data_IF_859758142230
#
_entry.id   IF_859758142230
#
_cell.length_a   1.000
_cell.length_b   1.000
_cell.length_c   1.000
_cell.angle_alpha   90.00
_cell.angle_beta   90.00
_cell.angle_gamma   90.00
#
_symmetry.space_group_name_H-M   'P 1'
#
loop_
_entity.id
_entity.type
_entity.pdbx_description
1 polymer ?
#
# COMPACT_ATOMS: atom_id res chain seq x y z
N UNK A 1 46.63 -6.20 -37.36
CA UNK A 1 46.79 -4.54 -37.59
C UNK A 1 46.01 -4.72 -39.11
N UNK A 2 44.06 -4.49 -38.16
CA UNK A 2 43.48 -4.21 -39.08
C UNK A 2 42.25 -2.51 -39.13
N UNK A 3 42.41 -1.39 -39.61
CA UNK A 3 41.77 -0.14 -39.07
C UNK A 3 40.56 -0.61 -39.97
N UNK A 4 39.26 0.35 -38.80
CA UNK A 4 38.02 0.00 -39.85
C UNK A 4 38.00 1.65 -39.59
N UNK A 5 37.17 2.37 -40.49
CA UNK A 5 37.39 3.67 -41.08
C UNK A 5 35.80 4.01 -40.20
N UNK A 6 36.13 5.82 -39.54
CA UNK A 6 35.03 6.28 -39.13
C UNK A 6 34.28 7.16 -40.13
N UNK A 7 32.88 6.43 -40.29
CA UNK A 7 31.91 7.00 -40.79
C UNK A 7 31.00 8.35 -39.94
N UNK A 8 31.49 9.83 -40.73
CA UNK A 8 30.09 10.67 -40.21
C UNK A 8 28.96 10.64 -40.82
N UNK A 9 27.87 10.68 -39.72
CA UNK A 9 26.79 10.79 -40.02
C UNK A 9 26.43 11.82 -39.60
N UNK A 10 26.39 13.01 -40.52
CA UNK A 10 25.54 14.43 -40.06
C UNK A 10 24.60 14.89 -40.83
N UNK A 11 22.99 14.28 -40.35
CA UNK A 11 21.79 14.61 -40.98
C UNK A 11 20.92 15.49 -39.27
N UNK A 12 20.67 16.70 -40.15
CA UNK A 12 19.35 17.52 -40.31
C UNK A 12 18.21 17.03 -38.92
N UNK A 13 18.57 18.55 -37.76
CA UNK A 13 17.62 19.28 -37.51
C UNK A 13 16.35 19.96 -38.44
N UNK A 14 15.48 18.88 -38.51
CA UNK A 14 14.09 19.32 -39.17
C UNK A 14 12.90 20.26 -38.20
N UNK A 15 12.56 21.22 -38.49
CA UNK A 15 11.45 21.90 -37.55
C UNK A 15 10.55 21.28 -37.89
N UNK A 16 9.94 20.53 -36.50
CA UNK A 16 8.43 19.96 -36.74
C UNK A 16 7.73 20.78 -35.34
N UNK A 17 7.51 22.45 -35.59
CA UNK A 17 6.42 23.22 -35.03
C UNK A 17 5.53 23.53 -35.65
N UNK A 18 4.23 23.52 -35.18
CA UNK A 18 3.26 24.15 -36.18
C UNK A 18 2.31 23.23 -36.31
N UNK A 19 1.24 21.65 -35.91
CA UNK A 19 0.04 21.37 -36.33
C UNK A 19 -0.70 21.02 -34.81
N UNK A 20 -0.69 21.09 -33.76
CA UNK A 20 -1.10 21.11 -32.80
C UNK A 20 -2.63 21.96 -31.99
N UNK A 21 -3.24 22.35 -33.18
CA UNK A 21 -4.91 23.04 -33.17
C UNK A 21 -5.60 21.99 -33.24
N UNK A 22 -5.10 21.20 -32.13
CA UNK A 22 -6.18 20.00 -31.67
C UNK A 22 -7.61 20.18 -31.66
N UNK A 23 -8.66 20.62 -32.70
CA UNK A 23 -10.06 20.63 -32.34
C UNK A 23 -10.41 19.24 -31.47
N UNK A 24 -10.05 20.08 -29.75
CA UNK A 24 -10.84 19.01 -29.23
C UNK A 24 -12.11 18.46 -29.18
N UNK A 25 -11.87 17.36 -29.62
CA UNK A 25 -13.45 16.48 -29.83
C UNK A 25 -13.77 16.63 -28.28
N UNK A 26 -14.64 17.17 -27.56
CA UNK A 26 -15.65 16.96 -26.61
C UNK A 26 -16.58 16.54 -26.66
N UNK A 27 -17.16 15.54 -26.47
CA UNK A 27 -18.55 15.39 -26.96
C UNK A 27 -19.46 16.37 -26.71
N UNK A 28 -20.16 16.24 -27.68
CA UNK A 28 -21.54 17.38 -27.54
C UNK A 28 -22.86 16.44 -26.43
N UNK A 29 -22.27 17.54 -25.10
CA UNK A 29 -22.96 16.99 -24.07
C UNK A 29 -24.62 17.61 -24.34
N UNK A 30 -24.64 18.69 -25.05
CA UNK A 30 -26.28 19.49 -24.80
C UNK A 30 -26.06 20.61 -24.39
N UNK A 31 -26.05 22.18 -24.40
CA UNK A 31 -25.80 23.38 -23.20
C UNK A 31 -26.99 23.35 -22.34
N UNK A 32 -28.08 22.48 -22.45
CA UNK A 32 -28.96 22.66 -21.42
C UNK A 32 -28.26 21.60 -20.43
N UNK A 33 -27.80 20.62 -20.59
CA UNK A 33 -27.40 19.35 -19.42
C UNK A 33 -26.11 20.20 -18.83
N UNK A 34 -25.51 21.15 -19.97
CA UNK A 34 -24.27 21.81 -18.93
C UNK A 34 -24.65 22.89 -17.87
N UNK A 35 -25.51 23.58 -18.28
CA UNK A 35 -26.30 24.49 -17.38
C UNK A 35 -26.82 24.18 -16.57
N UNK A 36 -27.56 23.06 -16.48
CA UNK A 36 -28.42 22.32 -15.12
C UNK A 36 -26.99 21.82 -14.31
N UNK A 37 -26.55 21.18 -14.42
CA UNK A 37 -25.21 20.71 -14.23
C UNK A 37 -24.63 21.59 -13.10
N UNK A 38 -23.87 22.45 -13.75
CA UNK A 38 -23.27 23.84 -13.45
C UNK A 38 -24.45 24.49 -12.01
N UNK A 39 -25.51 24.45 -12.24
CA UNK A 39 -26.55 25.01 -11.44
C UNK A 39 -26.78 24.02 -10.11
N UNK A 40 -26.63 22.86 -10.71
CA UNK A 40 -26.70 21.65 -9.47
C UNK A 40 -25.63 21.90 -8.43
N UNK A 41 -24.43 21.82 -8.97
CA UNK A 41 -22.70 22.12 -8.66
C UNK A 41 -22.57 23.19 -7.57
N UNK A 42 -23.17 24.67 -7.90
CA UNK A 42 -22.97 25.45 -7.21
C UNK A 42 -24.75 25.48 -5.84
N UNK A 43 -25.71 24.66 -6.13
CA UNK A 43 -26.28 24.20 -5.42
C UNK A 43 -25.41 23.80 -4.21
N UNK A 44 -25.00 22.44 -4.64
CA UNK A 44 -24.57 21.71 -4.04
C UNK A 44 -23.49 21.85 -3.18
N UNK A 45 -22.40 22.61 -3.88
CA UNK A 45 -21.39 24.00 -2.62
C UNK A 45 -21.73 24.93 -1.80
N UNK A 46 -22.72 25.15 -2.16
CA UNK A 46 -23.38 26.29 -0.83
C UNK A 46 -24.42 25.16 0.28
N UNK A 47 -24.32 23.78 -0.08
CA UNK A 47 -25.23 23.53 1.32
C UNK A 47 -26.52 23.39 0.97
N UNK A 48 -27.23 23.40 -0.37
CA UNK A 48 -28.57 23.78 -0.69
C UNK A 48 -28.73 22.44 -1.76
N UNK A 49 -28.91 21.12 -0.91
CA UNK A 49 -28.92 19.69 -1.45
C UNK A 49 -30.43 19.26 -1.69
N UNK A 50 -31.39 19.60 -1.39
CA UNK A 50 -32.50 19.06 -2.48
C UNK A 50 -32.39 20.01 -3.41
N UNK A 51 -32.37 21.35 -3.65
CA UNK A 51 -32.11 22.12 -4.66
C UNK A 51 -30.92 21.44 -5.73
N UNK A 52 -30.24 21.07 -5.49
CA UNK A 52 -28.80 20.46 -6.20
C UNK A 52 -29.22 18.82 -6.37
N UNK A 53 -30.18 17.85 -5.61
CA UNK A 53 -30.98 17.05 -7.06
C UNK A 53 -31.75 17.17 -7.46
N UNK A 54 -32.90 18.31 -7.44
CA UNK A 54 -33.72 18.50 -8.56
C UNK A 54 -32.87 19.28 -9.86
N UNK A 55 -31.54 19.67 -9.30
CA UNK A 55 -30.74 20.28 -10.99
C UNK A 55 -30.46 19.10 -11.20
N UNK A 56 -29.86 17.97 -10.85
CA UNK A 56 -28.84 17.12 -11.06
C UNK A 56 -30.22 16.39 -11.64
N UNK A 57 -31.23 16.23 -11.47
CA UNK A 57 -32.56 15.44 -11.75
C UNK A 57 -32.62 15.83 -13.71
N UNK A 58 -32.80 17.66 -13.47
CA UNK A 58 -32.99 18.15 -14.74
C UNK A 58 -31.87 18.12 -15.78
N UNK A 59 -30.61 17.86 -15.30
CA UNK A 59 -29.23 17.38 -16.22
C UNK A 59 -29.32 15.70 -16.30
N UNK A 60 -29.65 15.32 -15.60
CA UNK A 60 -29.91 13.73 -15.98
C UNK A 60 -31.18 13.92 -17.29
N UNK A 61 -32.20 14.70 -17.13
CA UNK A 61 -33.26 14.49 -18.44
C UNK A 61 -32.53 14.89 -19.41
N UNK A 62 -32.01 16.03 -19.22
CA UNK A 62 -31.50 16.99 -20.54
C UNK A 62 -30.18 16.12 -21.49
N UNK A 63 -29.57 15.47 -20.81
CA UNK A 63 -28.22 15.03 -21.39
C UNK A 63 -28.32 14.01 -22.39
N UNK A 64 -27.51 14.47 -23.78
CA UNK A 64 -27.38 13.69 -24.94
C UNK A 64 -26.98 12.03 -25.04
N UNK A 65 -25.80 12.57 -23.77
CA UNK A 65 -25.02 11.16 -23.89
C UNK A 65 -25.56 10.51 -22.71
N UNK A 66 -25.64 9.05 -22.85
CA UNK A 66 -26.25 7.81 -21.81
C UNK A 66 -25.56 8.04 -20.36
N UNK A 67 -24.35 7.92 -20.36
CA UNK A 67 -23.69 8.12 -19.42
C UNK A 67 -23.38 9.34 -18.38
N UNK A 68 -23.76 10.36 -18.50
CA UNK A 68 -23.81 12.07 -18.31
C UNK A 68 -25.29 11.64 -18.07
N UNK A 69 -26.39 11.37 -18.18
CA UNK A 69 -27.62 11.05 -17.64
C UNK A 69 -27.49 10.05 -16.23
N UNK A 70 -27.02 9.03 -16.21
CA UNK A 70 -27.02 8.17 -15.10
C UNK A 70 -25.93 8.99 -14.27
N UNK A 71 -24.61 9.34 -14.66
CA UNK A 71 -23.52 10.49 -13.74
C UNK A 71 -24.97 11.14 -12.80
N UNK A 72 -25.41 11.78 -13.48
CA UNK A 72 -26.72 13.28 -12.70
C UNK A 72 -27.36 12.58 -12.21
N UNK A 73 -28.33 11.32 -12.67
CA UNK A 73 -28.56 10.26 -11.68
C UNK A 73 -28.09 10.31 -10.16
N UNK A 74 -27.06 9.82 -10.46
CA UNK A 74 -25.98 9.06 -9.27
C UNK A 74 -25.68 10.91 -8.13
N UNK A 75 -25.33 11.62 -8.86
CA UNK A 75 -25.48 12.69 -8.04
C UNK A 75 -26.56 13.16 -7.54
N UNK A 76 -27.80 13.05 -8.31
CA UNK A 76 -29.09 13.61 -7.65
C UNK A 76 -29.17 12.79 -6.23
N UNK A 77 -29.41 11.64 -6.45
CA UNK A 77 -29.23 10.36 -5.56
C UNK A 77 -28.64 10.93 -3.95
N UNK A 78 -27.37 11.21 -4.12
CA UNK A 78 -26.23 11.57 -2.85
C UNK A 78 -26.04 12.81 -2.40
N UNK A 79 -27.52 13.85 -3.27
CA UNK A 79 -27.42 15.08 -2.63
C UNK A 79 -28.80 14.86 -2.04
N UNK A 80 -29.54 14.06 -2.14
CA UNK A 80 -30.96 13.75 -1.26
C UNK A 80 -30.39 12.62 0.03
N UNK A 81 -29.19 11.67 -0.32
CA UNK A 81 -29.04 11.54 1.36
C UNK A 81 -28.18 12.50 1.64
N UNK A 82 -27.91 13.48 1.55
CA UNK A 82 -27.59 14.64 2.45
C UNK A 82 -28.42 15.49 2.54
N UNK A 83 -29.79 15.57 1.70
CA UNK A 83 -30.54 16.52 2.56
C UNK A 83 -31.48 15.52 3.60
N UNK A 84 -31.41 14.72 3.64
CA UNK A 84 -32.25 13.90 4.70
C UNK A 84 -32.95 12.76 4.24
N UNK A 85 -33.10 12.66 2.66
CA UNK A 85 -33.99 11.78 2.19
C UNK A 85 -33.30 10.68 1.63
N UNK A 86 -32.84 9.46 2.86
CA UNK A 86 -32.52 8.36 2.54
C UNK A 86 -32.94 7.12 1.97
N UNK A 87 -34.50 7.13 2.09
CA UNK A 87 -35.07 6.17 1.85
C UNK A 87 -35.25 6.61 0.11
N UNK A 88 -35.29 7.99 -0.67
CA UNK A 88 -35.24 8.07 -1.72
C UNK A 88 -33.99 7.64 -2.13
N UNK A 89 -33.03 8.18 -1.81
CA UNK A 89 -31.50 7.75 -2.54
C UNK A 89 -31.20 6.36 -2.22
N UNK A 90 -31.49 5.70 -1.45
CA UNK A 90 -31.57 4.11 -1.58
C UNK A 90 -31.91 4.02 -2.55
N UNK A 91 -33.13 3.54 -2.63
CA UNK A 91 -33.67 3.56 -3.74
C UNK A 91 -33.34 3.65 -5.66
N UNK A 92 -32.93 4.77 -5.33
CA UNK A 92 -32.63 5.77 -6.49
C UNK A 92 -31.05 4.74 -6.80
N UNK A 93 -30.20 4.54 -5.78
CA UNK A 93 -28.68 4.07 -6.37
C UNK A 93 -29.14 2.87 -6.24
N UNK A 94 -29.71 1.85 -5.57
CA UNK A 94 -30.14 0.70 -5.98
C UNK A 94 -30.62 0.37 -7.56
N UNK A 95 -31.40 1.36 -8.11
CA UNK A 95 -31.64 0.91 -9.81
C UNK A 95 -30.91 1.52 -10.33
N UNK A 96 -30.39 2.61 -9.83
CA UNK A 96 -28.37 2.79 -10.99
C UNK A 96 -27.26 1.21 -11.16
N UNK A 97 -27.46 0.62 -9.49
CA UNK A 97 -26.87 -0.48 -9.13
C UNK A 97 -27.06 -1.92 -9.74
N UNK A 98 -28.70 -1.86 -10.36
CA UNK A 98 -29.21 -2.51 -10.94
C UNK A 98 -29.78 -2.97 -12.07
N UNK A 99 -28.75 -1.78 -12.99
CA UNK A 99 -29.13 -1.58 -14.66
C UNK A 99 -28.54 -2.93 -15.36
N UNK A 100 -29.12 -3.24 -16.21
CA UNK A 100 -28.90 -4.68 -16.51
C UNK A 100 -28.80 -3.83 -18.30
N UNK A 101 -27.57 -3.65 -19.15
CA UNK A 101 -25.72 -3.87 -18.45
C UNK A 101 -25.81 -2.89 -17.40
N UNK A 102 -24.61 -3.68 -16.90
CA UNK A 102 -24.21 -2.58 -15.72
C UNK A 102 -23.47 -1.17 -16.06
N UNK A 103 -23.34 0.00 -15.79
CA UNK A 103 -22.94 1.20 -16.25
C UNK A 103 -22.01 1.41 -15.61
N UNK A 104 -21.01 2.57 -15.84
CA UNK A 104 -19.83 2.95 -15.37
C UNK A 104 -19.76 3.36 -13.58
N UNK A 105 -21.61 3.70 -13.15
CA UNK A 105 -21.31 3.64 -11.71
C UNK A 105 -22.17 3.33 -11.16
N UNK A 106 -22.69 1.89 -11.71
CA UNK A 106 -23.61 0.50 -10.97
C UNK A 106 -22.69 0.22 -10.05
N UNK A 107 -21.23 -0.28 -9.89
CA UNK A 107 -20.92 -0.44 -8.30
C UNK A 107 -20.71 0.94 -7.39
N UNK A 108 -20.20 2.04 -7.78
CA UNK A 108 -20.72 3.18 -6.78
C UNK A 108 -21.71 3.00 -6.41
N UNK A 109 -22.72 3.15 -7.10
CA UNK A 109 -24.17 3.23 -6.75
C UNK A 109 -24.51 1.98 -5.70
N UNK A 110 -23.75 0.79 -5.94
CA UNK A 110 -24.50 -0.50 -4.66
C UNK A 110 -23.61 0.12 -3.69
N UNK A 111 -22.33 0.44 -3.65
CA UNK A 111 -21.82 0.56 -1.94
C UNK A 111 -22.25 1.99 -2.08
N UNK A 112 -22.32 3.05 -2.34
CA UNK A 112 -23.38 3.87 -1.73
C UNK A 112 -24.73 3.67 -1.12
N UNK A 113 -25.65 2.69 -1.82
CA UNK A 113 -26.42 2.35 -1.11
C UNK A 113 -26.47 1.11 0.03
N UNK A 114 -25.10 0.49 0.41
CA UNK A 114 -25.11 -0.21 1.36
C UNK A 114 -24.41 0.39 2.31
N UNK A 115 -23.62 1.82 2.44
CA UNK A 115 -23.44 2.47 3.00
C UNK A 115 -24.40 3.29 3.80
N UNK A 116 -25.70 3.53 3.09
CA UNK A 116 -26.82 3.77 3.54
C UNK A 116 -27.18 2.89 4.74
N UNK A 117 -27.16 1.82 3.85
CA UNK A 117 -28.14 0.65 5.03
C UNK A 117 -27.20 0.29 6.00
N UNK A 118 -26.21 -0.15 5.70
CA UNK A 118 -25.47 0.18 7.01
C UNK A 118 -25.63 0.90 8.05
N UNK A 119 -26.07 2.24 7.46
CA UNK A 119 -26.06 3.41 8.97
C UNK A 119 -27.75 3.05 9.40
N UNK A 120 -28.40 2.42 8.99
CA UNK A 120 -29.15 2.52 9.45
C UNK A 120 -29.61 0.75 10.64
N UNK A 121 -29.11 0.01 9.42
CA UNK A 121 -29.09 -1.22 10.01
C UNK A 121 -27.62 -1.86 9.77
N UNK A 122 -26.87 -1.95 10.69
CA UNK A 122 -25.27 -2.46 10.01
C UNK A 122 -25.29 -3.86 10.10
N UNK A 123 -26.36 -5.23 9.80
CA UNK A 123 -25.89 -6.45 9.21
C UNK A 123 -26.53 -6.30 7.81
N UNK A 124 -27.89 -5.82 7.55
CA UNK A 124 -28.41 -5.44 6.04
C UNK A 124 -27.37 -4.94 5.11
N UNK A 125 -26.43 -4.11 6.18
CA UNK A 125 -24.93 -2.95 5.67
C UNK A 125 -24.15 -4.06 5.16
N UNK A 126 -23.88 -4.90 5.60
CA UNK A 126 -22.56 -5.99 5.79
C UNK A 126 -22.98 -7.01 4.48
N UNK A 127 -24.42 -7.60 4.62
CA UNK A 127 -24.60 -8.62 3.79
C UNK A 127 -25.15 -7.92 2.13
N UNK A 128 -25.37 -6.71 2.38
CA UNK A 128 -25.20 -5.88 0.70
C UNK A 128 -23.53 -5.33 0.28
N UNK A 129 -22.81 -5.40 1.35
CA UNK A 129 -21.26 -5.17 0.85
C UNK A 129 -20.28 -6.56 0.69
N UNK A 130 -21.01 -7.69 1.04
CA UNK A 130 -20.48 -8.90 0.52
C UNK A 130 -21.23 -9.28 -0.89
N UNK A 131 -22.33 -8.81 -1.13
CA UNK A 131 -23.32 -9.03 -2.49
C UNK A 131 -22.63 -7.93 -3.76
N UNK A 132 -22.36 -6.86 -3.12
CA UNK A 132 -21.89 -6.08 -4.15
C UNK A 132 -19.84 -6.49 -4.58
N UNK A 133 -19.17 -7.44 -3.44
CA UNK A 133 -18.11 -7.79 -4.00
C UNK A 133 -18.17 -8.88 -4.85
N UNK A 134 -19.11 -9.81 -4.78
CA UNK A 134 -19.52 -10.67 -5.41
C UNK A 134 -20.14 -10.38 -7.01
N UNK A 135 -20.45 -9.60 -6.94
CA UNK A 135 -21.41 -8.98 -8.37
C UNK A 135 -20.50 -8.30 -8.99
N UNK A 136 -19.02 -6.97 -8.58
CA UNK A 136 -18.38 -6.59 -9.32
C UNK A 136 -16.64 -6.78 -8.81
N UNK A 137 -16.78 -7.83 -8.61
CA UNK A 137 -15.46 -8.48 -8.27
C UNK A 137 -14.13 -7.89 -9.13
N UNK A 138 -14.22 -7.21 -10.71
CA UNK A 138 -13.52 -6.74 -10.81
C UNK A 138 -13.33 -4.94 -10.34
N UNK A 139 -14.14 -4.95 -9.87
CA UNK A 139 -14.15 -3.42 -9.29
C UNK A 139 -13.49 -3.21 -8.07
N UNK A 140 -12.96 -1.69 -8.40
CA UNK A 140 -11.93 -1.44 -6.76
C UNK A 140 -12.82 -1.01 -5.87
N UNK A 141 -14.01 -1.17 -6.05
CA UNK A 141 -15.15 -1.01 -5.57
C UNK A 141 -15.40 -1.98 -4.31
N UNK A 142 -15.34 -3.32 -5.20
CA UNK A 142 -15.60 -4.38 -4.64
C UNK A 142 -14.61 -5.05 -3.31
N UNK A 143 -13.42 -4.70 -3.96
CA UNK A 143 -12.22 -4.56 -2.99
C UNK A 143 -12.71 -4.28 -1.82
N UNK A 144 -12.71 -2.59 -1.70
CA UNK A 144 -12.99 -1.99 -0.91
C UNK A 144 -13.79 -2.91 0.32
N UNK A 145 -15.22 -3.27 -0.26
CA UNK A 145 -16.43 -3.89 0.37
C UNK A 145 -15.90 -4.95 1.21
N UNK A 146 -15.11 -6.04 0.29
CA UNK A 146 -14.90 -7.10 1.25
C UNK A 146 -13.82 -6.65 2.02
N UNK A 147 -12.99 -5.59 1.92
CA UNK A 147 -12.21 -5.03 3.33
C UNK A 147 -12.98 -4.71 4.45
N UNK A 148 -14.43 -4.18 3.99
CA UNK A 148 -15.01 -3.92 4.95
C UNK A 148 -15.76 -5.16 5.68
N UNK A 149 -15.97 -6.15 4.88
CA UNK A 149 -16.87 -7.36 5.68
C UNK A 149 -16.38 -7.95 6.71
N UNK A 150 -14.37 -8.14 5.52
CA UNK A 150 -13.68 -9.10 6.23
C UNK A 150 -13.26 -8.22 8.20
N UNK A 151 -13.45 -6.96 7.95
CA UNK A 151 -12.46 -6.49 8.95
C UNK A 151 -14.06 -6.37 10.11
N UNK A 152 -15.13 -6.59 10.16
CA UNK A 152 -16.01 -6.83 10.60
C UNK A 152 -16.17 -8.26 10.65
N UNK A 153 -15.93 -9.25 10.58
CA UNK A 153 -15.95 -10.57 10.53
C UNK A 153 -14.63 -10.82 11.98
N UNK A 154 -13.05 -10.20 11.71
CA UNK A 154 -12.18 -10.02 12.76
C UNK A 154 -13.21 -9.47 13.81
N UNK A 155 -14.00 -8.59 14.11
CA UNK A 155 -14.14 -8.38 15.65
C UNK A 155 -15.05 -10.07 16.17
N UNK A 156 -15.44 -10.55 15.31
CA UNK A 156 -15.52 -12.05 15.44
C UNK A 156 -14.54 -12.97 16.42
N UNK A 157 -13.27 -13.03 15.61
CA UNK A 157 -12.48 -13.36 16.14
C UNK A 157 -11.76 -14.45 14.71
N UNK A 158 -10.59 -14.73 14.67
CA UNK A 158 -9.97 -15.27 13.20
C UNK A 158 -10.46 -16.57 12.77
N UNK A 159 -11.07 -17.30 14.03
CA UNK A 159 -11.55 -18.43 13.36
C UNK A 159 -13.15 -18.33 12.50
N UNK A 160 -13.65 -17.66 13.01
CA UNK A 160 -15.12 -17.10 12.38
C UNK A 160 -14.52 -16.69 10.93
N UNK A 161 -13.74 -15.51 10.58
CA UNK A 161 -13.31 -14.89 9.79
C UNK A 161 -12.57 -16.04 8.32
N UNK A 162 -12.11 -16.75 9.00
CA UNK A 162 -11.57 -17.59 8.31
C UNK A 162 -12.65 -18.88 7.59
N UNK A 163 -13.28 -19.22 8.42
CA UNK A 163 -14.79 -20.03 7.68
C UNK A 163 -15.75 -19.11 6.69
N UNK A 164 -15.43 -17.92 6.85
CA UNK A 164 -16.19 -17.05 6.21
C UNK A 164 -15.61 -17.11 4.69
N UNK A 165 -14.17 -16.70 4.94
CA UNK A 165 -13.31 -16.75 3.51
C UNK A 165 -13.23 -18.18 2.96
N UNK A 166 -13.12 -19.39 3.73
CA UNK A 166 -13.57 -20.53 2.68
C UNK A 166 -14.56 -20.64 2.23
N UNK A 167 -15.59 -20.12 2.62
CA UNK A 167 -17.21 -20.18 2.05
C UNK A 167 -17.41 -19.49 0.98
N UNK A 168 -16.26 -17.95 1.34
CA UNK A 168 -16.23 -17.17 -0.52
C UNK A 168 -15.03 -17.54 -1.48
N UNK A 169 -14.35 -18.27 -1.17
CA UNK A 169 -13.13 -18.32 -2.06
C UNK A 169 -13.73 -19.32 -3.36
N UNK A 170 -14.52 -20.53 -3.12
CA UNK A 170 -14.85 -20.61 -4.56
C UNK A 170 -16.09 -19.92 -5.37
N UNK A 171 -16.67 -18.80 -4.47
CA UNK A 171 -17.45 -17.86 -5.35
C UNK A 171 -16.27 -16.56 -6.08
N UNK A 172 -15.44 -16.29 -5.68
CA UNK A 172 -14.50 -15.41 -6.10
C UNK A 172 -13.30 -15.89 -7.18
N UNK A 173 -13.33 -17.03 -7.56
CA UNK A 173 -12.38 -17.65 -7.80
C UNK A 173 -12.07 -16.96 -9.35
N UNK A 174 -10.83 -17.25 -10.11
CA UNK A 174 -10.77 -16.35 -11.57
C UNK A 174 -11.17 -15.09 -11.61
N UNK A 175 -11.79 -14.15 -10.48
CA UNK A 175 -11.42 -12.78 -10.71
C UNK A 175 -11.09 -12.24 -9.74
N UNK A 176 -10.44 -10.57 -9.86
CA UNK A 176 -9.72 -9.61 -9.20
C UNK A 176 -9.70 -9.99 -7.28
N UNK A 177 -10.69 -10.21 -7.15
CA UNK A 177 -11.04 -10.57 -6.07
C UNK A 177 -10.26 -11.82 -5.05
N UNK A 178 -10.24 -12.81 -5.80
CA UNK A 178 -9.37 -14.05 -5.31
C UNK A 178 -7.88 -14.03 -4.89
N UNK A 179 -6.71 -13.37 -5.32
CA UNK A 179 -6.07 -13.15 -4.67
C UNK A 179 -5.81 -12.23 -3.20
N UNK A 180 -7.01 -11.24 -3.03
CA UNK A 180 -6.85 -11.00 -1.71
C UNK A 180 -7.51 -11.76 -0.84
N UNK A 181 -8.74 -12.59 -1.21
CA UNK A 181 -9.00 -13.82 -0.73
C UNK A 181 -8.25 -14.76 0.48
N UNK A 182 -7.69 -15.17 -0.74
CA UNK A 182 -6.49 -15.92 -0.12
C UNK A 182 -5.54 -15.67 0.47
N UNK A 183 -5.23 -14.13 0.30
CA UNK A 183 -3.95 -13.48 1.01
C UNK A 183 -4.61 -13.16 2.62
N UNK A 184 -6.03 -12.95 2.73
CA UNK A 184 -6.58 -12.88 3.83
C UNK A 184 -6.96 -13.69 4.60
N UNK A 185 -6.92 -14.92 4.01
CA UNK A 185 -7.37 -16.16 4.39
C UNK A 185 -5.93 -16.83 5.32
N UNK A 186 -4.57 -16.55 4.52
CA UNK A 186 -3.52 -16.76 4.92
C UNK A 186 -3.10 -15.98 6.53
N UNK A 187 -3.61 -14.96 6.48
CA UNK A 187 -3.04 -14.33 7.77
C UNK A 187 -4.03 -14.67 8.70
N UNK A 188 -5.15 -15.38 8.83
CA UNK A 188 -6.24 -15.57 9.46
C UNK A 188 -5.37 -16.99 10.23
N UNK A 189 -4.95 -17.55 9.30
CA UNK A 189 -4.31 -19.13 9.26
C UNK A 189 -3.13 -18.45 10.08
N UNK A 190 -2.58 -17.78 10.28
CA UNK A 190 -1.35 -17.39 11.04
C UNK A 190 -1.57 -16.53 12.37
N UNK A 191 -2.97 -16.32 12.83
CA UNK A 191 -3.04 -15.57 13.95
C UNK A 191 -3.78 -16.48 14.55
N UNK A 192 -4.04 -18.03 14.40
CA UNK A 192 -5.12 -18.84 15.05
C UNK A 192 -3.47 -19.82 15.13
N UNK A 193 -2.03 -19.34 14.86
CA UNK A 193 -1.34 -19.83 15.13
C UNK A 193 -0.53 -21.36 14.32
N UNK A 194 -1.74 -21.58 13.75
CA UNK A 194 -1.21 -22.64 12.38
C UNK A 194 -0.48 -22.20 11.41
N UNK A 195 1.08 -21.88 11.81
CA UNK A 195 1.69 -21.67 10.89
C UNK A 195 2.69 -22.20 10.10
N UNK A 196 2.87 -23.36 10.01
CA UNK A 196 3.17 -24.37 8.36
C UNK A 196 1.98 -24.03 7.30
N UNK A 197 0.99 -24.21 7.59
CA UNK A 197 -0.22 -23.86 6.45
C UNK A 197 -0.46 -22.38 6.52
N UNK A 198 -0.04 -21.62 7.08
CA UNK A 198 -0.14 -20.22 6.70
C UNK A 198 1.41 -19.66 5.94
N UNK A 199 2.58 -20.02 6.46
CA UNK A 199 3.46 -20.35 4.96
C UNK A 199 2.85 -20.65 4.27
N UNK A 200 2.45 -22.22 3.71
CA UNK A 200 2.07 -22.82 2.71
C UNK A 200 0.80 -21.70 1.58
N UNK A 201 0.03 -21.17 2.59
CA UNK A 201 -1.18 -20.04 2.02
C UNK A 201 -0.74 -19.09 1.52
N UNK A 202 0.85 -18.60 1.93
CA UNK A 202 1.25 -17.35 1.47
C UNK A 202 2.19 -17.43 0.44
N UNK A 203 3.21 -18.60 0.40
CA UNK A 203 3.63 -19.09 -0.47
C UNK A 203 2.41 -19.55 -2.01
N UNK A 204 1.34 -20.52 -1.93
CA UNK A 204 0.91 -20.19 -2.76
C UNK A 204 0.00 -18.70 -3.56
N UNK A 205 0.01 -17.42 -2.74
CA UNK A 205 -0.58 -16.22 -3.16
C UNK A 205 0.27 -16.24 -4.20
N UNK A 206 1.61 -15.97 -3.48
CA UNK A 206 3.13 -15.21 -4.25
C UNK A 206 3.23 -16.26 -5.40
N UNK A 207 3.17 -17.71 -5.63
CA UNK A 207 3.30 -18.58 -6.52
C UNK A 207 1.90 -18.16 -7.78
N UNK A 208 0.49 -18.19 -7.24
CA UNK A 208 -0.09 -17.47 -8.55
C UNK A 208 -0.55 -16.67 -9.04
N UNK A 209 0.50 -15.72 -7.74
CA UNK A 209 0.40 -14.45 -8.76
C UNK A 209 1.63 -13.77 -8.70
N UNK A 210 2.14 -13.84 -9.58
CA UNK A 210 3.95 -13.41 -9.07
C UNK A 210 3.93 -11.87 -9.66
N UNK A 211 5.37 -11.48 -9.12
CA UNK A 211 5.37 -10.13 -9.81
C UNK A 211 5.96 -9.84 -11.80
N UNK A 212 5.09 -8.95 -12.42
CA UNK A 212 4.88 -7.89 -11.56
C UNK A 212 3.22 -7.58 -11.46
N UNK A 213 2.88 -8.53 -11.63
CA UNK A 213 1.03 -8.63 -11.39
C UNK A 213 0.86 -8.49 -10.19
N UNK A 214 1.53 -9.50 -9.23
CA UNK A 214 0.45 -9.42 -7.73
C UNK A 214 0.75 -8.51 -6.86
N UNK A 215 -0.74 -8.07 -6.42
CA UNK A 215 -0.49 -7.32 -5.55
C UNK A 215 -0.15 -7.09 -4.16
N UNK A 216 0.04 -8.52 -3.72
CA UNK A 216 0.24 -9.22 -3.03
C UNK A 216 1.53 -9.90 -2.96
N UNK A 217 2.14 -10.46 -3.70
CA UNK A 217 3.71 -10.72 -4.11
C UNK A 217 4.67 -10.78 -3.12
N UNK A 218 5.02 -9.49 -2.57
CA UNK A 218 5.61 -9.00 -1.76
C UNK A 218 5.42 -9.06 -0.09
N UNK A 219 4.66 -8.82 0.01
CA UNK A 219 3.75 -8.71 1.20
C UNK A 219 3.53 -10.43 1.49
N UNK A 220 3.21 -11.50 0.42
CA UNK A 220 3.26 -12.74 0.68
C UNK A 220 4.18 -13.69 0.93
N UNK A 221 5.53 -13.25 0.53
CA UNK A 221 7.18 -13.59 0.50
C UNK A 221 7.54 -13.38 1.99
N UNK A 222 7.06 -11.82 1.89
CA UNK A 222 7.71 -11.45 3.50
C UNK A 222 6.76 -12.26 5.00
N UNK A 223 5.61 -11.64 4.38
CA UNK A 223 4.90 -13.07 5.67
C UNK A 223 5.31 -14.48 5.67
N UNK A 224 5.18 -15.24 4.77
CA UNK A 224 6.25 -16.23 4.63
C UNK A 224 7.04 -16.64 5.22
N UNK A 225 8.11 -15.59 5.20
CA UNK A 225 9.47 -15.76 6.07
C UNK A 225 9.38 -15.31 7.54
N UNK A 226 8.31 -14.94 7.98
CA UNK A 226 8.32 -14.85 9.39
C UNK A 226 7.44 -15.68 9.85
N UNK A 227 6.53 -16.51 9.14
CA UNK A 227 5.86 -17.59 9.51
C UNK A 227 6.84 -19.04 9.95
N UNK A 228 8.27 -18.84 8.58
CA UNK A 228 9.66 -19.89 8.85
C UNK A 228 10.09 -19.52 9.94
N UNK A 229 10.43 -18.23 10.56
CA UNK A 229 10.87 -17.54 11.60
C UNK A 229 10.17 -18.06 13.02
N UNK A 230 8.61 -18.33 12.83
CA UNK A 230 8.64 -19.17 13.93
C UNK A 230 8.25 -20.79 14.15
N UNK A 231 8.33 -20.81 13.09
CA UNK A 231 9.18 -22.67 12.94
C UNK A 231 10.08 -22.84 13.53
N UNK A 232 10.85 -21.59 13.21
CA UNK A 232 12.18 -22.21 14.35
C UNK A 232 12.95 -22.68 12.47
N UNK A 233 13.16 -21.65 11.30
CA UNK A 233 13.47 -22.55 9.79
C UNK A 233 14.42 -20.80 9.51
N UNK A 234 15.01 -20.48 10.55
CA UNK A 234 15.83 -19.06 9.76
C UNK A 234 16.36 -19.08 8.29
N UNK A 235 16.47 -20.77 7.46
CA UNK A 235 17.16 -20.32 6.60
C UNK A 235 16.10 -20.29 5.61
N UNK A 236 14.89 -21.10 5.58
CA UNK A 236 13.74 -21.05 4.73
C UNK A 236 13.22 -19.81 4.89
N UNK A 237 13.73 -19.24 5.80
CA UNK A 237 12.48 -17.30 5.98
C UNK A 237 13.65 -16.73 5.32
N UNK A 238 15.25 -16.46 5.06
CA UNK A 238 16.01 -15.89 4.33
C UNK A 238 15.34 -16.56 2.68
N UNK A 239 15.95 -17.44 2.38
CA UNK A 239 15.26 -18.01 1.22
C UNK A 239 13.81 -17.22 0.42
N UNK A 240 12.70 -17.20 1.06
CA UNK A 240 11.36 -16.44 0.83
C UNK A 240 11.85 -15.06 0.36
N UNK A 241 12.54 -14.20 1.64
CA UNK A 241 13.42 -12.89 1.49
C UNK A 241 13.90 -12.62 0.09
N UNK A 242 15.07 -13.93 0.01
CA UNK A 242 15.91 -13.83 -1.26
C UNK A 242 15.30 -14.20 -2.68
N UNK A 243 13.84 -15.03 -2.72
CA UNK A 243 13.04 -14.79 -3.87
C UNK A 243 12.42 -13.78 -4.09
N UNK A 244 12.28 -13.19 -2.75
CA UNK A 244 11.27 -11.45 -3.32
C UNK A 244 12.45 -10.43 -3.78
N UNK A 245 13.40 -10.53 -3.00
CA UNK A 245 14.46 -8.99 -3.80
C UNK A 245 15.16 -9.88 -4.94
N UNK A 246 14.74 -10.71 -5.60
CA UNK A 246 15.23 -11.15 -6.97
C UNK A 246 14.40 -10.78 -8.25
N UNK A 247 13.56 -10.49 -7.99
CA UNK A 247 12.70 -9.49 -8.61
C UNK A 247 12.78 -8.55 -8.84
N UNK A 248 13.37 -7.42 -7.97
CA UNK A 248 13.99 -6.47 -7.96
C UNK A 248 14.35 -6.15 -9.10
N UNK A 249 14.22 -5.17 -9.89
CA UNK A 249 14.70 -4.29 -10.81
C UNK A 249 15.32 -2.88 -10.48
N UNK A 250 16.91 -2.79 -10.83
CA UNK A 250 17.48 -1.56 -10.41
C UNK A 250 17.31 -0.29 -11.72
N UNK A 251 16.11 0.54 -11.17
CA UNK A 251 16.15 1.50 -12.37
C UNK A 251 17.66 2.40 -11.98
N UNK A 252 17.87 3.02 -13.09
CA UNK A 252 19.54 3.69 -12.92
C UNK A 252 19.01 5.14 -13.36
N UNK A 253 18.48 5.57 -14.47
CA UNK A 253 18.07 6.28 -14.69
C UNK A 253 16.73 7.44 -15.01
N UNK A 254 15.78 6.71 -14.22
CA UNK A 254 14.52 7.30 -14.00
C UNK A 254 13.58 6.63 -13.06
N UNK A 255 13.25 7.10 -12.04
CA UNK A 255 12.04 6.82 -11.28
C UNK A 255 12.65 5.26 -10.33
N UNK A 256 12.45 4.47 -9.42
CA UNK A 256 12.88 3.45 -8.89
C UNK A 256 11.07 2.74 -8.31
N UNK A 257 10.67 1.88 -9.26
CA UNK A 257 9.81 1.22 -8.94
C UNK A 257 9.95 0.29 -8.16
N UNK A 258 10.77 0.61 -7.08
CA UNK A 258 11.01 -0.22 -5.69
C UNK A 258 9.30 -0.27 -4.72
N UNK A 259 9.40 -1.61 -4.71
CA UNK A 259 8.03 -2.35 -3.75
C UNK A 259 8.50 -1.73 -2.71
N UNK A 260 7.06 -1.33 -1.63
CA UNK A 260 7.29 -1.41 0.02
C UNK A 260 8.04 -1.91 1.02
N UNK A 261 8.22 -3.60 0.47
CA UNK A 261 8.77 -4.56 1.17
C UNK A 261 10.32 -4.67 0.61
N UNK A 262 10.83 -4.07 -0.22
CA UNK A 262 11.92 -4.72 -1.03
C UNK A 262 13.18 -4.04 0.40
N UNK A 263 13.32 -2.97 0.60
CA UNK A 263 13.93 -2.50 1.79
C UNK A 263 13.94 -3.22 3.17
N UNK A 264 12.98 -3.32 3.23
CA UNK A 264 12.43 -4.02 4.78
C UNK A 264 13.04 -5.58 4.88
N UNK A 265 12.69 -5.96 3.63
CA UNK A 265 13.12 -7.21 3.67
C UNK A 265 14.59 -7.82 3.67
N UNK A 266 15.60 -6.96 3.03
CA UNK A 266 17.03 -6.89 3.17
C UNK A 266 17.47 -6.54 4.46
N UNK A 267 17.15 -5.55 5.26
CA UNK A 267 17.17 -5.55 6.71
C UNK A 267 16.39 -6.59 7.42
N UNK A 268 15.86 -7.63 7.04
CA UNK A 268 15.08 -8.52 7.81
C UNK A 268 16.24 -9.59 7.53
N UNK A 269 16.30 -9.88 6.78
CA UNK A 269 17.58 -11.43 6.23
C UNK A 269 18.76 -10.89 6.96
N UNK A 270 19.44 -10.07 7.23
CA UNK A 270 20.26 -9.49 7.94
C UNK A 270 20.31 -9.65 9.70
N UNK A 271 19.11 -8.98 10.30
CA UNK A 271 18.43 -9.34 11.56
C UNK A 271 18.60 -10.87 11.76
N UNK A 272 18.16 -11.63 10.64
CA UNK A 272 17.55 -13.20 10.98
C UNK A 272 19.06 -14.09 10.82
N UNK A 273 20.26 -13.21 9.93
CA UNK A 273 21.72 -14.32 10.14
C UNK A 273 22.05 -13.51 11.33
N UNK A 274 22.03 -12.21 12.17
CA UNK A 274 22.84 -11.96 13.25
C UNK A 274 21.70 -12.79 14.28
N UNK A 275 20.80 -12.64 14.73
CA UNK A 275 19.77 -12.93 16.06
C UNK A 275 19.58 -14.80 15.91
N UNK A 276 19.38 -15.19 14.76
CA UNK A 276 18.40 -16.32 14.72
C UNK A 276 19.54 -17.54 14.30
N UNK A 277 20.71 -16.89 13.43
CA UNK A 277 21.75 -17.86 12.78
C UNK A 277 22.92 -17.59 13.66
N UNK A 278 23.59 -16.50 14.25
CA UNK A 278 24.53 -15.80 15.06
C UNK A 278 25.70 -15.91 14.28
N UNK A 279 25.21 -15.44 12.74
CA UNK A 279 26.32 -15.32 11.58
C UNK A 279 26.50 -13.89 11.16
N UNK A 280 27.05 -13.11 12.39
CA UNK A 280 27.42 -11.61 12.19
C UNK A 280 28.21 -11.70 10.87
N UNK A 281 28.78 -12.55 10.23
CA UNK A 281 29.88 -12.03 8.72
C UNK A 281 28.67 -12.03 7.83
N UNK A 282 27.85 -12.77 7.52
CA UNK A 282 26.77 -12.89 6.69
C UNK A 282 25.48 -11.17 6.53
N UNK A 283 25.77 -11.37 8.41
CA UNK A 283 24.85 -10.01 8.52
C UNK A 283 25.57 -8.44 7.86
N UNK A 284 26.51 -8.24 8.77
CA UNK A 284 27.66 -7.46 7.86
C UNK A 284 27.41 -7.28 6.48
N UNK A 285 27.67 -8.32 5.70
CA UNK A 285 27.46 -8.32 4.01
C UNK A 285 26.17 -7.93 3.70
N UNK A 286 24.88 -8.74 4.08
CA UNK A 286 23.58 -8.29 3.82
C UNK A 286 23.18 -6.59 4.07
N UNK A 287 23.73 -5.74 5.28
CA UNK A 287 23.38 -4.87 5.62
C UNK A 287 24.27 -4.02 4.80
N UNK A 288 25.29 -4.00 4.54
CA UNK A 288 26.23 -3.44 3.36
C UNK A 288 25.83 -3.63 1.63
N UNK A 289 24.78 -4.95 1.25
CA UNK A 289 24.18 -4.76 0.31
C UNK A 289 23.25 -4.05 0.49
N UNK A 290 22.24 -3.82 1.64
CA UNK A 290 21.50 -2.32 1.86
C UNK A 290 21.67 -1.33 1.33
N UNK A 291 22.69 -0.89 1.67
CA UNK A 291 23.02 0.78 1.40
C UNK A 291 23.55 0.94 0.11
N UNK A 292 24.42 -0.26 -0.57
CA UNK A 292 24.93 -0.35 -2.12
C UNK A 292 24.15 -0.23 -3.18
N UNK A 293 23.19 -1.21 -2.68
CA UNK A 293 22.26 -1.50 -4.12
C UNK A 293 20.91 -1.08 -3.98
N UNK A 294 20.21 -0.35 -2.68
CA UNK A 294 19.57 0.32 -2.51
C UNK A 294 19.60 1.83 -1.94
N UNK A 295 19.82 2.63 -3.10
CA UNK A 295 20.56 3.70 -3.39
C UNK A 295 19.21 4.66 -3.02
N UNK A 296 18.14 4.44 -3.10
CA UNK A 296 16.90 5.40 -2.80
C UNK A 296 15.74 5.04 -1.73
N UNK A 297 16.51 3.74 -1.20
CA UNK A 297 15.89 3.32 0.78
C UNK A 297 16.44 4.91 1.72
N UNK A 298 15.15 4.55 2.56
CA UNK A 298 15.27 5.04 3.67
C UNK A 298 16.34 4.89 5.12
N UNK A 299 16.55 3.38 4.18
CA UNK A 299 17.19 2.29 5.42
C UNK A 299 18.71 2.41 5.61
N UNK A 300 19.39 3.38 4.07
CA UNK A 300 20.77 3.04 3.96
C UNK A 300 22.00 3.65 5.53
N UNK A 301 20.96 4.68 6.11
CA UNK A 301 22.01 4.86 7.61
C UNK A 301 21.44 4.08 8.50
N UNK A 302 20.23 3.69 8.76
CA UNK A 302 20.24 2.23 9.45
C UNK A 302 21.26 1.30 9.20
N UNK A 303 21.74 0.45 8.11
CA UNK A 303 22.30 -0.04 7.47
C UNK A 303 23.63 -0.21 7.62
N UNK A 304 24.35 1.53 7.42
CA UNK A 304 25.73 1.30 7.97
C UNK A 304 25.67 1.46 10.16
N UNK A 305 25.10 2.33 10.31
CA UNK A 305 25.00 2.29 11.40
C UNK A 305 24.82 0.71 12.28
N UNK A 306 24.38 -0.26 11.81
CA UNK A 306 24.43 -1.78 12.25
C UNK A 306 25.56 -2.30 11.99
N UNK A 307 25.54 -2.04 10.68
CA UNK A 307 27.05 -2.94 10.23
C UNK A 307 28.18 -2.72 10.98
N UNK A 308 28.28 -1.12 11.65
CA UNK A 308 29.81 -0.74 12.59
C UNK A 308 29.20 -1.15 13.93
N UNK A 309 28.31 -1.38 14.23
CA UNK A 309 27.62 -2.34 15.75
C UNK A 309 28.04 -3.51 15.74
N UNK A 310 28.22 -4.18 14.31
CA UNK A 310 28.33 -5.95 14.20
C UNK A 310 29.95 -5.84 14.30
N UNK A 311 30.46 -4.71 13.50
CA UNK A 311 32.07 -4.97 13.90
C UNK A 311 33.15 -4.46 15.01
N UNK A 312 32.15 -3.60 15.95
CA UNK A 312 32.30 -3.52 17.37
C UNK A 312 32.46 -4.56 18.11
N UNK A 313 31.34 -5.25 17.57
CA UNK A 313 30.73 -6.35 18.65
C UNK A 313 31.91 -7.64 18.31
N UNK A 314 32.65 -7.48 17.15
CA UNK A 314 33.81 -8.39 16.67
C UNK A 314 34.86 -8.05 16.79
N UNK A 315 35.22 -7.02 17.75
CA UNK A 315 36.70 -6.09 18.22
C UNK A 315 37.10 -5.40 16.58
N UNK A 316 36.68 -5.20 15.92
CA UNK A 316 37.28 -4.09 14.81
C UNK A 316 36.68 -2.81 14.63
N UNK A 317 37.39 -2.14 15.45
CA UNK A 317 36.99 -1.08 15.82
C UNK A 317 37.60 -0.05 14.78
N UNK A 318 38.76 -0.25 13.72
CA UNK A 318 39.03 0.46 12.76
C UNK A 318 37.51 0.32 11.73
N UNK A 319 37.20 -0.71 11.34
CA UNK A 319 36.08 -1.14 10.07
C UNK A 319 34.99 -0.23 10.91
N UNK A 320 34.44 -0.54 12.20
CA UNK A 320 33.67 0.38 12.70
C UNK A 320 33.59 1.39 12.02
N UNK A 321 34.67 2.20 12.36
CA UNK A 321 34.94 3.49 12.49
C UNK A 321 34.94 4.14 11.31
N UNK A 322 35.32 3.57 10.13
CA UNK A 322 35.13 3.33 8.55
C UNK A 322 33.46 3.39 8.05
N UNK A 323 32.92 2.53 8.62
CA UNK A 323 31.06 2.87 8.41
C UNK A 323 30.49 3.71 8.87
N UNK A 324 30.66 4.49 10.14
CA UNK A 324 30.14 5.44 10.73
C UNK A 324 30.59 6.75 10.13
N UNK A 325 31.88 6.57 9.56
CA UNK A 325 32.90 7.77 8.54
C UNK A 325 31.78 8.14 7.47
N UNK A 326 31.51 7.11 6.70
CA UNK A 326 30.57 6.94 5.99
C UNK A 326 29.34 7.72 5.95
N UNK A 327 28.57 6.93 6.86
CA UNK A 327 27.26 7.41 7.63
C UNK A 327 27.35 8.78 7.76
N UNK A 328 28.35 9.40 8.04
CA UNK A 328 28.27 10.92 8.73
C UNK A 328 28.29 11.91 7.48
N UNK A 329 29.06 11.08 6.58
CA UNK A 329 29.72 11.58 4.95
C UNK A 329 28.34 11.48 4.38
N UNK A 330 27.74 10.69 4.00
CA UNK A 330 26.65 10.51 2.87
C UNK A 330 25.28 10.56 3.63
N UNK A 331 25.47 10.45 4.71
CA UNK A 331 23.81 10.84 5.39
C UNK A 331 24.32 11.83 6.89
N UNK A 332 24.67 13.18 6.52
CA UNK A 332 24.81 14.31 7.21
C UNK A 332 23.91 14.84 8.24
N UNK A 333 22.45 14.54 7.93
CA UNK A 333 21.26 14.75 8.38
C UNK A 333 20.66 13.68 9.05
N UNK A 334 21.44 12.30 9.12
CA UNK A 334 20.76 11.00 9.94
C UNK A 334 21.15 11.28 11.44
N UNK A 335 19.88 10.73 12.11
CA UNK A 335 20.02 10.42 13.68
C UNK A 335 21.11 9.78 14.21
N UNK A 336 21.75 9.24 13.27
CA UNK A 336 23.24 8.49 13.96
C UNK A 336 24.14 9.37 13.81
N UNK A 337 24.12 10.44 13.21
CA UNK A 337 25.74 10.95 13.32
C UNK A 337 26.26 11.59 14.39
N UNK A 338 25.16 11.98 15.49
CA UNK A 338 25.93 12.52 16.82
C UNK A 338 26.81 11.44 17.34
N UNK A 339 26.57 10.56 17.70
CA UNK A 339 26.55 9.22 18.16
C UNK A 339 27.76 8.56 17.03
N UNK A 340 27.90 8.52 15.93
CA UNK A 340 29.15 8.11 15.33
C UNK A 340 30.05 9.18 15.76
N UNK A 341 30.29 10.54 15.89
CA UNK A 341 31.09 11.54 16.20
C UNK A 341 31.48 10.92 17.56
N UNK A 342 31.00 10.80 18.47
CA UNK A 342 31.13 10.72 19.99
C UNK A 342 31.94 9.30 20.05
N UNK A 343 31.32 8.16 19.46
CA UNK A 343 32.19 6.77 19.32
C UNK A 343 33.24 6.91 18.40
N UNK A 344 33.32 7.13 17.52
CA UNK A 344 34.79 7.73 16.83
C UNK A 344 35.61 9.33 16.80
N UNK A 345 35.97 9.36 17.54
CA UNK A 345 36.30 11.02 17.77
C UNK A 345 37.23 11.80 16.24
N UNK A 346 37.82 11.01 15.66
CA UNK A 346 38.39 11.02 14.17
C UNK A 346 37.29 11.29 12.75
N UNK A 347 36.46 11.27 13.33
CA UNK A 347 34.87 11.42 12.56
C UNK A 347 34.29 13.29 12.74
N UNK A 348 35.04 13.84 11.64
CA UNK A 348 34.12 15.48 11.71
C UNK A 348 32.86 15.36 11.62
N UNK A 349 32.03 16.25 12.10
CA UNK A 349 30.35 16.53 12.28
C UNK A 349 30.82 17.12 10.61
N UNK A 350 29.76 16.72 9.78
CA UNK A 350 29.81 17.92 8.47
C UNK A 350 28.62 19.31 8.85
N UNK A 351 29.73 20.27 8.48
CA UNK A 351 29.16 22.00 9.02
C UNK A 351 27.67 22.22 8.51
N UNK A 352 27.39 21.47 8.02
CA UNK A 352 25.54 21.69 7.35
C UNK A 352 24.61 20.73 7.42
N UNK A 353 25.06 19.70 8.91
CA UNK A 353 24.75 19.04 9.14
C UNK A 353 23.10 19.39 10.10
N UNK A 354 21.88 19.24 10.20
CA UNK A 354 20.47 19.16 10.67
C UNK A 354 20.63 18.37 12.04
N UNK A 355 21.41 17.41 12.53
CA UNK A 355 21.05 16.74 12.80
C UNK A 355 20.77 16.77 14.54
N UNK A 356 21.06 16.21 15.94
CA UNK A 356 21.12 16.74 16.52
C UNK A 356 22.75 17.33 17.40
N UNK A 357 22.85 18.28 18.42
CA UNK A 357 23.87 18.10 18.69
C UNK A 357 24.84 17.20 19.31
N UNK A 358 24.00 16.29 20.05
CA UNK A 358 24.53 15.30 21.02
C UNK A 358 24.01 13.97 20.61
N UNK A 359 24.52 12.83 21.01
CA UNK A 359 23.40 11.62 20.63
C UNK A 359 22.70 11.29 21.78
N UNK A 360 21.59 10.68 21.38
CA UNK A 360 20.36 10.92 22.02
C UNK A 360 20.02 9.65 22.89
N UNK A 361 19.89 9.06 23.89
CA UNK A 361 20.25 7.91 24.99
C UNK A 361 19.73 6.81 24.54
N UNK A 362 18.58 6.98 23.62
CA UNK A 362 17.90 5.72 23.06
C UNK A 362 18.46 5.17 22.09
N UNK A 363 19.47 5.84 21.47
CA UNK A 363 20.43 5.25 20.43
C UNK A 363 21.67 4.50 21.02
N UNK A 364 22.23 5.22 22.28
CA UNK A 364 23.27 4.62 22.81
C UNK A 364 22.94 3.37 24.13
N UNK A 365 21.58 3.26 24.07
CA UNK A 365 21.34 1.84 24.52
C UNK A 365 21.41 0.26 23.83
N UNK A 366 22.01 -0.71 24.30
CA UNK A 366 22.38 -2.08 23.63
C UNK A 366 20.52 -2.58 22.94
N UNK A 367 20.72 -2.92 21.87
CA UNK A 367 19.42 -3.59 21.35
C UNK A 367 19.07 -4.68 22.07
N UNK A 368 18.32 -4.59 23.48
CA UNK A 368 18.59 -6.24 23.98
C UNK A 368 17.37 -5.77 25.62
N UNK A 369 18.40 -4.37 25.97
CA UNK A 369 17.91 -3.31 27.01
C UNK A 369 16.38 -2.66 27.40
N UNK A 370 15.58 -3.09 26.08
CA UNK A 370 14.44 -2.70 25.82
C UNK A 370 13.52 -3.11 27.48
N UNK A 371 13.32 -1.76 28.34
CA UNK A 371 13.04 -1.99 30.03
C UNK A 371 11.49 -2.91 29.63
N UNK A 372 12.27 -3.99 30.68
CA UNK A 372 11.01 -4.47 31.81
C UNK A 372 10.24 -3.43 32.61
N UNK A 373 10.96 -2.25 32.64
CA UNK A 373 10.22 -1.47 33.23
C UNK A 373 9.42 -0.52 32.46
N UNK A 374 9.03 -0.17 31.02
CA UNK A 374 7.99 0.55 30.84
C UNK A 374 6.49 -0.19 31.35
N UNK A 375 5.45 0.30 32.24
CA UNK A 375 4.55 -0.70 32.53
C UNK A 375 3.98 -1.44 31.29
N UNK A 376 2.95 -2.39 31.35
CA UNK A 376 2.18 -2.60 29.74
C UNK A 376 1.35 -1.73 29.92
N UNK A 377 1.24 -1.05 28.76
CA UNK A 377 0.40 0.15 28.27
C UNK A 377 -1.15 -0.48 28.41
N UNK A 378 -1.61 -0.71 29.76
CA UNK A 378 -3.06 -1.23 29.70
C UNK A 378 -4.29 -0.60 28.78
N UNK A 379 -4.66 -1.40 27.89
CA UNK A 379 -5.44 -0.82 26.80
C UNK A 379 -5.78 0.42 26.62
N UNK A 380 -5.20 1.35 25.28
CA UNK A 380 -5.91 2.36 25.19
C UNK A 380 -7.22 1.74 24.64
N UNK A 381 -8.11 2.43 25.73
CA UNK A 381 -9.42 2.21 25.20
C UNK A 381 -9.75 3.04 24.30
N UNK A 382 -10.04 2.80 23.02
CA UNK A 382 -10.84 3.77 21.85
C UNK A 382 -11.67 4.49 21.99
N UNK A 383 -11.73 6.14 22.45
CA UNK A 383 -12.90 6.83 22.66
C UNK A 383 -14.13 6.53 21.80
N UNK A 384 -15.12 5.91 22.22
CA UNK A 384 -16.36 5.70 21.73
C UNK A 384 -16.75 7.08 21.04
N UNK A 385 -16.69 6.72 19.56
CA UNK A 385 -17.10 7.82 18.24
C UNK A 385 -18.71 7.75 18.36
N UNK A 386 -19.41 8.02 19.39
CA UNK A 386 -20.89 8.21 19.14
C UNK A 386 -21.52 9.46 19.21
N UNK A 387 -21.51 10.19 18.12
CA UNK A 387 -22.54 11.61 17.68
C UNK A 387 -22.84 11.31 16.16
#
# INVERSE_FOLDING_TARGET
MMRRPHALIAHAFVALALFSTGLGCAPNRGAAYEKALAEARRAHHAGRFDTAADRFDEAARTAKVPRDSVYARYEAALARARSGDVARASRELRAIADANPPNAYSAQAAFKAADLAWKSDPSAGYAELEAIALRFPESGVGKVALGRVIRHDDESGPAKTLAHLDALAPKVAKTSLEELVLYERAKRIAELGRYEEARDAFVLVADRWPYPGGAYFDDALYRASEMEEKLGRPREAIAHLERMLSFRESSSTMGSYERPRYSSAILRIATLYEERLGDRAKARETLHRLYADFKTSTLRDDALWHEAELWQKDGDKETACNRLSTLASDFPDSRYVPCAVERCPSIKRPSKSKAPKSCRDYLSREPGERADDDPPTAGATRPDDSK
#
